data_IF_242142158965
#
_entry.id   IF_242142158965
#
_cell.length_a   1.000
_cell.length_b   1.000
_cell.length_c   1.000
_cell.angle_alpha   90.00
_cell.angle_beta   90.00
_cell.angle_gamma   90.00
#
_symmetry.space_group_name_H-M   'P 1'
#
loop_
_entity.id
_entity.type
_entity.pdbx_description
1 polymer ?
#
# COMPACT_ATOMS: atom_id res chain seq x y z
N UNK A 1 -26.04 -17.52 8.67
CA UNK A 1 -24.93 -16.77 8.31
C UNK A 1 -24.63 -16.46 7.18
N UNK A 2 -25.05 -15.63 6.06
CA UNK A 2 -24.11 -15.34 4.87
C UNK A 2 -23.36 -13.82 4.97
N UNK A 3 -21.78 -14.23 5.03
CA UNK A 3 -20.71 -13.34 4.54
C UNK A 3 -21.32 -12.74 3.48
N UNK A 4 -21.56 -11.51 3.13
CA UNK A 4 -22.21 -11.04 1.78
C UNK A 4 -20.82 -10.21 1.82
N UNK A 5 -20.06 -10.74 0.34
CA UNK A 5 -18.78 -10.18 -0.10
C UNK A 5 -19.20 -8.78 -0.68
N UNK A 6 -19.12 -7.31 -0.05
CA UNK A 6 -19.23 -6.16 -0.45
C UNK A 6 -18.44 -6.31 -1.62
N UNK A 7 -19.30 -5.95 -2.58
CA UNK A 7 -18.68 -5.23 -3.99
C UNK A 7 -17.64 -4.71 -3.75
N UNK A 8 -16.54 -5.07 -4.65
CA UNK A 8 -14.93 -4.76 -4.96
C UNK A 8 -14.81 -3.80 -6.22
N UNK A 9 -15.73 -3.41 -6.83
CA UNK A 9 -16.11 -2.63 -8.03
C UNK A 9 -16.47 -1.09 -7.91
N UNK A 10 -16.40 -0.42 -6.85
CA UNK A 10 -16.91 0.82 -6.81
C UNK A 10 -15.60 2.04 -7.14
N UNK A 11 -15.25 2.62 -7.96
CA UNK A 11 -14.68 3.85 -8.08
C UNK A 11 -14.67 4.52 -6.60
N UNK A 12 -13.79 4.67 -5.73
CA UNK A 12 -13.73 5.00 -4.17
C UNK A 12 -13.29 6.21 -4.63
N UNK A 13 -14.14 7.32 -4.04
CA UNK A 13 -14.10 9.10 -4.06
C UNK A 13 -12.83 8.84 -3.55
N UNK A 14 -11.91 9.68 -3.43
CA UNK A 14 -10.39 10.42 -2.99
C UNK A 14 -11.20 11.23 -2.03
N UNK A 15 -11.78 10.71 -0.57
CA UNK A 15 -11.92 11.79 0.36
C UNK A 15 -10.65 12.07 0.91
N UNK A 16 -10.27 13.58 0.85
CA UNK A 16 -9.00 13.58 2.00
C UNK A 16 -8.39 13.09 3.06
N UNK A 17 -7.18 12.81 2.87
CA UNK A 17 -6.79 11.99 4.18
C UNK A 17 -7.13 12.48 5.68
N UNK A 18 -7.94 11.06 6.14
CA UNK A 18 -8.26 11.62 7.88
C UNK A 18 -7.23 10.99 8.34
N UNK A 19 -6.31 11.79 8.91
CA UNK A 19 -4.92 11.64 9.94
C UNK A 19 -5.56 11.34 11.40
N UNK A 20 -6.81 11.73 11.56
CA UNK A 20 -7.52 11.25 13.01
C UNK A 20 -7.46 9.98 13.53
N UNK A 21 -7.21 9.03 12.28
CA UNK A 21 -6.99 7.60 12.56
C UNK A 21 -6.16 7.11 13.26
N UNK A 22 -4.73 8.09 13.37
CA UNK A 22 -3.88 7.42 13.57
C UNK A 22 -3.65 8.13 15.32
N UNK A 23 -4.85 8.57 15.86
CA UNK A 23 -4.98 8.68 17.14
C UNK A 23 -5.26 7.22 17.84
N UNK A 24 -5.58 6.57 16.79
CA UNK A 24 -5.94 5.21 17.61
C UNK A 24 -5.17 4.08 17.62
N UNK A 25 -4.47 3.91 19.15
CA UNK A 25 -3.45 3.04 19.05
C UNK A 25 -3.46 1.74 18.69
N UNK A 26 -4.49 0.79 18.36
CA UNK A 26 -3.95 -0.18 17.67
C UNK A 26 -3.96 0.07 15.90
N UNK A 27 -4.41 0.64 15.51
CA UNK A 27 -3.84 1.69 14.13
C UNK A 27 -2.06 1.57 13.62
N UNK A 28 -1.52 2.33 15.14
CA UNK A 28 -0.20 2.46 15.01
C UNK A 28 0.07 1.14 15.16
N UNK A 29 -0.01 0.82 16.09
CA UNK A 29 0.94 -1.21 16.49
C UNK A 29 0.85 -1.68 15.46
N UNK A 30 -0.56 -2.07 14.31
CA UNK A 30 -0.66 -2.70 13.30
C UNK A 30 0.25 -2.13 12.23
N UNK A 31 0.30 -0.78 11.93
CA UNK A 31 1.17 -0.29 11.12
C UNK A 31 2.66 -0.74 11.19
N UNK A 32 3.24 -0.43 12.47
CA UNK A 32 4.35 -0.69 12.73
C UNK A 32 4.93 -2.30 12.37
N UNK A 33 4.07 -3.24 13.03
CA UNK A 33 4.31 -4.38 12.64
C UNK A 33 3.83 -4.65 11.20
N UNK A 34 3.41 -4.29 10.14
CA UNK A 34 3.25 -4.61 8.70
C UNK A 34 4.75 -4.10 8.68
N UNK A 35 5.06 -2.65 8.44
CA UNK A 35 6.52 -2.16 8.31
C UNK A 35 7.84 -2.95 8.63
N UNK A 36 7.17 -3.84 9.90
CA UNK A 36 8.63 -4.46 10.16
C UNK A 36 8.06 -6.02 9.38
N UNK A 37 7.09 -6.75 9.86
CA UNK A 37 7.25 -7.37 8.15
C UNK A 37 7.79 -6.93 7.12
N UNK A 38 7.28 -5.79 6.41
CA UNK A 38 8.09 -5.59 4.88
C UNK A 38 9.63 -5.53 4.87
N UNK A 39 10.22 -4.51 5.89
CA UNK A 39 11.26 -4.67 6.21
C UNK A 39 12.60 -5.56 6.05
N UNK A 40 11.77 -7.15 7.02
CA UNK A 40 12.18 -8.12 7.22
C UNK A 40 12.24 -8.47 5.60
N UNK A 41 11.48 -8.91 4.84
CA UNK A 41 11.07 -9.60 3.63
C UNK A 41 11.51 -8.62 2.46
N UNK A 42 11.54 -7.45 2.46
CA UNK A 42 12.19 -6.88 1.83
C UNK A 42 13.60 -5.81 1.67
N UNK A 43 14.00 -5.89 2.83
CA UNK A 43 14.98 -4.97 3.82
C UNK A 43 15.90 -4.69 2.62
N UNK A 44 16.43 -5.17 1.30
CA UNK A 44 17.30 -4.54 0.48
C UNK A 44 16.68 -3.33 -0.84
N UNK A 45 15.60 -3.50 -0.62
CA UNK A 45 14.39 -2.67 -1.57
C UNK A 45 12.88 -1.79 -0.89
N UNK A 46 13.04 -2.03 0.53
CA UNK A 46 11.76 -0.98 1.15
C UNK A 46 12.50 -0.87 2.51
N UNK A 47 12.80 0.08 2.87
CA UNK A 47 13.23 0.26 4.54
C UNK A 47 12.25 0.71 5.27
N UNK A 48 12.02 0.60 6.42
CA UNK A 48 11.16 0.25 8.10
C UNK A 48 10.21 1.44 7.57
N UNK A 49 10.62 2.77 7.83
CA UNK A 49 10.90 3.79 7.71
C UNK A 49 9.61 4.22 6.70
N UNK A 50 9.89 4.16 5.16
CA UNK A 50 9.34 4.09 3.85
C UNK A 50 7.96 2.73 4.24
N UNK A 51 8.32 1.84 4.33
CA UNK A 51 7.19 1.22 4.70
C UNK A 51 6.22 1.91 6.06
N UNK A 52 6.76 2.09 6.85
CA UNK A 52 5.72 2.48 7.74
C UNK A 52 4.73 3.86 7.26
N UNK A 53 5.56 4.62 6.88
CA UNK A 53 4.56 5.75 6.23
C UNK A 53 3.86 5.42 5.23
N UNK A 54 4.04 4.79 4.29
CA UNK A 54 3.16 4.06 3.18
C UNK A 54 2.39 3.43 3.90
N UNK A 55 2.42 2.51 4.67
CA UNK A 55 1.15 1.82 5.51
C UNK A 55 0.34 2.75 6.02
N UNK A 56 1.43 4.04 6.78
CA UNK A 56 0.04 5.08 7.49
C UNK A 56 -0.38 5.94 6.62
N UNK A 57 -0.13 6.28 5.39
CA UNK A 57 -0.97 7.14 4.11
C UNK A 57 -2.15 5.73 3.63
N UNK A 58 -1.81 4.95 3.64
CA UNK A 58 -2.81 3.91 3.34
C UNK A 58 -3.98 4.37 4.12
N UNK A 59 -4.03 4.10 5.86
CA UNK A 59 -4.44 3.86 6.91
C UNK A 59 -5.81 5.33 6.52
N UNK A 60 -4.71 6.42 6.53
CA UNK A 60 -5.10 7.69 6.42
C UNK A 60 -6.09 7.66 4.94
N UNK A 61 -5.73 7.85 4.07
CA UNK A 61 -6.70 7.46 2.48
C UNK A 61 -7.94 6.39 2.77
N UNK A 62 -7.78 5.54 3.88
CA UNK A 62 -9.36 4.87 3.70
C UNK A 62 -10.04 4.57 5.66
N UNK A 63 -9.68 5.65 6.21
CA UNK A 63 -9.71 6.28 7.36
C UNK A 63 -10.74 5.36 8.07
N UNK A 64 -12.23 5.78 7.24
CA UNK A 64 -13.73 4.80 7.20
C UNK A 64 -13.47 3.43 7.67
N UNK A 65 -13.12 2.85 6.41
CA UNK A 65 -12.94 1.00 6.39
C UNK A 65 -11.60 1.18 7.17
N UNK A 66 -11.18 1.68 7.51
CA UNK A 66 -10.51 1.02 8.39
C UNK A 66 -10.82 0.61 10.08
N UNK A 67 -11.91 1.80 10.49
CA UNK A 67 -12.74 2.36 11.80
C UNK A 67 -13.37 0.56 11.32
N UNK A 68 -14.01 0.86 10.50
CA UNK A 68 -15.18 -0.51 9.90
C UNK A 68 -14.25 -1.59 10.61
N UNK A 69 -13.57 -1.62 9.70
CA UNK A 69 -12.80 -3.44 9.89
C UNK A 69 -12.22 -3.29 11.40
N UNK A 70 -11.75 -2.54 12.33
CA UNK A 70 -11.27 -2.48 13.47
C UNK A 70 -12.47 -2.76 14.37
N UNK A 71 -13.91 -2.22 13.97
CA UNK A 71 -15.10 -2.96 15.14
C UNK A 71 -15.40 -4.01 14.35
N UNK A 72 -15.38 -4.47 13.02
CA UNK A 72 -16.02 -5.74 13.03
C UNK A 72 -15.40 -6.82 13.44
N UNK A 73 -13.75 -7.16 12.85
CA UNK A 73 -12.70 -7.74 12.51
C UNK A 73 -11.69 -7.83 13.67
N UNK A 74 -11.34 -6.63 13.97
CA UNK A 74 -10.17 -5.98 14.48
C UNK A 74 -8.95 -6.31 14.26
N UNK A 75 -7.68 -6.01 14.82
CA UNK A 75 -6.08 -5.88 14.80
C UNK A 75 -5.86 -6.87 13.42
N UNK A 76 -6.16 -8.44 13.36
CA UNK A 76 -5.75 -9.17 12.96
C UNK A 76 -6.02 -9.28 11.27
N UNK A 77 -7.69 -8.76 11.11
CA UNK A 77 -7.80 -8.32 9.85
C UNK A 77 -7.20 -7.08 9.16
N UNK A 78 -7.25 -6.09 9.97
CA UNK A 78 -6.44 -4.63 9.88
C UNK A 78 -5.04 -4.76 9.36
N UNK A 79 -4.37 -5.94 9.95
CA UNK A 79 -2.84 -6.37 9.91
C UNK A 79 -2.66 -6.55 8.16
N UNK A 80 -3.88 -8.29 8.16
CA UNK A 80 -4.05 -8.63 6.87
C UNK A 80 -4.37 -7.60 5.47
N UNK A 81 -4.99 -6.49 5.62
CA UNK A 81 -5.75 -5.92 4.69
C UNK A 81 -4.61 -4.84 4.60
N UNK A 82 -3.84 -4.22 5.48
CA UNK A 82 -2.83 -3.39 5.18
C UNK A 82 -1.77 -4.02 4.42
N UNK A 83 -1.18 -4.97 4.91
CA UNK A 83 -0.27 -5.93 4.21
C UNK A 83 -0.38 -6.14 2.90
N UNK A 84 -1.48 -6.19 2.32
CA UNK A 84 -2.06 -6.65 1.11
C UNK A 84 -1.72 -5.38 0.46
N UNK A 85 -2.56 -3.94 0.56
CA UNK A 85 -2.37 -2.59 0.46
C UNK A 85 -1.09 -2.47 -0.26
N UNK A 86 -0.10 -2.73 1.07
CA UNK A 86 0.81 -2.16 0.98
C UNK A 86 2.11 -3.01 -0.47
N UNK A 87 1.66 -4.42 -0.40
CA UNK A 87 2.18 -5.10 -1.10
C UNK A 87 1.84 -4.42 -2.89
N UNK A 88 0.34 -4.04 -2.79
CA UNK A 88 -0.32 -3.81 -4.32
C UNK A 88 0.34 -2.55 -4.78
N UNK A 89 0.80 -1.74 -3.96
CA UNK A 89 1.24 -0.29 -3.96
C UNK A 89 2.66 -0.61 -4.08
N UNK A 90 3.66 -1.50 -3.82
CA UNK A 90 4.63 -1.33 -3.84
C UNK A 90 4.76 -2.08 -5.37
N UNK A 91 4.56 -3.36 -4.96
CA UNK A 91 4.31 -4.11 -6.98
C UNK A 91 3.87 -3.50 -7.85
N UNK A 92 3.48 -2.13 -7.83
CA UNK A 92 3.07 -1.28 -9.03
C UNK A 92 3.75 -0.47 -9.13
N UNK A 93 4.77 0.18 -7.90
CA UNK A 93 5.85 1.29 -7.99
C UNK A 93 7.22 0.41 -8.70
N UNK A 94 7.07 -0.79 -8.34
CA UNK A 94 8.23 -1.64 -8.46
C UNK A 94 8.10 -1.82 -10.02
N UNK A 95 7.01 -2.03 -10.17
CA UNK A 95 6.72 -2.18 -11.92
C UNK A 95 6.98 -0.96 -12.68
N UNK A 96 6.35 0.30 -12.39
CA UNK A 96 6.54 1.93 -12.61
C UNK A 96 7.98 2.25 -13.11
N UNK A 97 8.85 1.49 -12.20
CA UNK A 97 10.46 1.81 -11.87
C UNK A 97 10.77 0.95 -13.12
N UNK A 98 11.13 -0.51 -13.00
CA UNK A 98 11.37 -1.39 -14.15
C UNK A 98 10.86 -0.83 -15.32
N UNK A 99 9.84 -0.22 -15.77
CA UNK A 99 9.53 0.43 -17.12
C UNK A 99 10.26 1.23 -17.94
N UNK A 100 10.85 2.44 -16.79
CA UNK A 100 11.76 3.33 -17.35
C UNK A 100 12.68 2.99 -17.42
N UNK A 101 12.81 2.88 -18.68
CA UNK A 101 14.33 2.71 -19.59
C UNK A 101 15.23 4.22 -19.80
N UNK A 102 16.51 3.99 -19.58
CA UNK A 102 17.42 5.15 -19.45
C UNK A 102 17.37 5.82 -20.80
N UNK A 103 17.75 7.34 -20.48
CA UNK A 103 18.05 7.91 -21.76
C UNK A 103 18.45 7.39 -23.13
N UNK A 104 19.61 7.09 -22.91
CA UNK A 104 20.53 6.43 -23.68
C UNK A 104 19.92 4.32 -24.34
N UNK A 105 19.33 3.87 -23.32
CA UNK A 105 18.42 2.35 -24.08
C UNK A 105 17.63 3.22 -24.68
N UNK A 106 16.64 4.27 -24.92
CA UNK A 106 15.43 4.57 -25.23
C UNK A 106 16.51 4.94 -26.46
N UNK A 107 17.54 6.02 -26.90
CA UNK A 107 17.91 6.01 -27.81
C UNK A 107 18.82 5.60 -28.87
N UNK A 108 19.26 4.48 -28.28
CA UNK A 108 19.78 3.21 -28.70
C UNK A 108 18.73 2.35 -29.92
N UNK A 109 17.69 2.07 -29.02
CA UNK A 109 16.76 1.39 -29.45
C UNK A 109 15.95 1.89 -30.39
N UNK A 110 15.78 3.60 -30.70
CA UNK A 110 15.70 4.73 -31.58
C UNK A 110 16.21 4.11 -32.95
N UNK A 111 17.95 4.62 -32.46
CA UNK A 111 18.82 4.37 -33.46
C UNK A 111 18.93 3.02 -34.23
N UNK A 112 18.48 2.01 -33.66
CA UNK A 112 18.44 0.56 -34.16
C UNK A 112 16.83 0.39 -35.25
N UNK A 113 15.84 0.85 -34.90
CA UNK A 113 14.50 0.66 -35.30
C UNK A 113 14.81 2.09 -36.50
N UNK A 114 15.25 2.49 -37.13
CA UNK A 114 15.52 3.77 -37.56
C UNK A 114 16.79 3.35 -38.99
N UNK A 115 16.38 1.95 -39.04
CA UNK A 115 17.37 1.42 -40.69
C UNK A 115 16.41 0.75 -41.94
#
# INVERSE_FOLDING_TARGET
MSLQLVDIGKPEVVTEADWTILADPQVESVAQAVARGFARDYGLTLEYEDAYQETVIIAAERAAYVRQLLAEAGAGLLHRWLSQRLRDRWLTEAKHRSGHVSYEAARHAAERTGQ
#
